data_IF_075101377764
#
_entry.id   IF_075101377764
#
_cell.length_a   1.000
_cell.length_b   1.000
_cell.length_c   1.000
_cell.angle_alpha   90.00
_cell.angle_beta   90.00
_cell.angle_gamma   90.00
#
_symmetry.space_group_name_H-M   'P 1'
#
loop_
_entity.id
_entity.type
_entity.pdbx_description
1 polymer ?
#
# COMPACT_ATOMS: atom_id res chain seq x y z
N UNK A 1 5.10 11.22 -16.05
CA UNK A 1 6.10 11.51 -14.76
C UNK A 1 4.49 11.22 -13.48
N UNK A 2 4.75 10.10 -12.87
CA UNK A 2 4.08 9.73 -11.80
C UNK A 2 3.98 11.04 -11.10
N UNK A 3 2.68 11.33 -10.81
CA UNK A 3 2.50 12.38 -10.27
C UNK A 3 2.46 12.14 -8.97
N UNK A 4 2.03 10.92 -8.17
CA UNK A 4 2.10 10.38 -6.64
C UNK A 4 3.33 10.78 -6.03
N UNK A 5 4.36 10.57 -6.48
CA UNK A 5 5.48 10.88 -5.61
C UNK A 5 5.90 12.00 -5.55
N UNK A 6 5.34 12.92 -6.47
CA UNK A 6 5.66 14.56 -6.96
C UNK A 6 4.64 15.20 -5.65
N UNK A 7 3.86 15.05 -5.42
CA UNK A 7 2.40 15.31 -4.51
C UNK A 7 2.91 14.69 -3.44
N UNK A 8 3.50 13.68 -2.92
CA UNK A 8 4.03 13.68 -1.39
C UNK A 8 5.33 14.25 -1.26
N UNK A 9 6.12 14.33 -1.99
CA UNK A 9 7.03 15.05 -2.00
C UNK A 9 6.43 16.75 -1.62
N UNK A 10 5.93 17.42 -2.56
CA UNK A 10 5.28 18.69 -2.66
C UNK A 10 4.56 19.27 -1.24
N UNK A 11 3.56 18.25 -0.86
CA UNK A 11 3.36 18.66 0.49
C UNK A 11 3.64 18.22 1.82
N UNK A 12 5.22 17.20 1.43
CA UNK A 12 5.85 16.64 2.82
C UNK A 12 5.32 16.00 3.28
N UNK A 13 4.38 14.81 2.70
CA UNK A 13 3.73 14.15 3.45
C UNK A 13 4.71 12.39 3.36
N UNK A 14 4.68 12.11 4.85
CA UNK A 14 5.44 10.91 5.00
C UNK A 14 4.58 10.06 5.07
N UNK A 15 4.54 8.92 4.37
CA UNK A 15 3.19 7.57 4.07
C UNK A 15 3.93 6.34 4.74
N UNK A 16 5.13 7.10 6.19
CA UNK A 16 5.34 6.14 6.96
C UNK A 16 4.50 5.24 7.57
N UNK A 17 3.95 3.92 7.59
CA UNK A 17 3.36 3.20 8.20
C UNK A 17 3.25 3.42 10.13
N UNK A 18 2.40 4.18 10.44
CA UNK A 18 2.43 4.23 11.77
C UNK A 18 2.75 2.81 12.92
N UNK A 19 3.37 3.40 14.04
CA UNK A 19 3.68 2.35 15.07
C UNK A 19 4.60 0.98 14.54
N UNK A 20 5.54 1.83 13.55
CA UNK A 20 6.21 0.78 12.97
C UNK A 20 7.85 1.31 13.43
N UNK A 21 8.54 -0.03 13.53
CA UNK A 21 10.01 0.36 13.35
C UNK A 21 10.83 0.15 12.32
N UNK A 22 11.91 0.52 12.16
CA UNK A 22 12.51 -0.04 10.80
C UNK A 22 13.85 -0.58 11.47
N UNK A 23 13.91 -1.93 10.59
CA UNK A 23 14.77 -2.71 10.92
C UNK A 23 16.07 -3.24 10.02
N UNK A 24 16.91 -3.71 10.77
CA UNK A 24 18.05 -3.84 9.91
C UNK A 24 17.70 -5.77 9.08
N UNK A 25 17.88 -5.36 7.72
CA UNK A 25 17.73 -6.71 6.69
C UNK A 25 18.61 -7.98 7.18
N UNK A 26 19.93 -7.36 7.41
CA UNK A 26 20.25 -8.46 8.43
C UNK A 26 20.09 -8.72 9.53
N UNK A 27 19.43 -8.42 10.40
CA UNK A 27 18.17 -8.99 11.47
C UNK A 27 17.47 -9.76 11.24
N UNK A 28 16.55 -8.98 10.25
CA UNK A 28 15.51 -9.84 9.68
C UNK A 28 15.03 -11.30 10.22
N UNK A 29 16.05 -12.48 10.26
CA UNK A 29 15.35 -13.68 10.67
C UNK A 29 15.27 -13.69 12.02
N UNK A 30 16.09 -12.61 12.64
CA UNK A 30 16.03 -12.85 14.06
C UNK A 30 15.09 -11.71 14.90
N UNK A 31 14.07 -11.10 14.27
CA UNK A 31 13.29 -9.92 14.30
C UNK A 31 11.98 -10.26 13.96
N UNK A 32 11.98 -11.07 12.83
CA UNK A 32 10.44 -11.35 12.16
C UNK A 32 9.99 -12.80 12.63
N UNK A 33 8.60 -12.61 12.45
CA UNK A 33 7.96 -14.03 12.81
C UNK A 33 6.58 -14.53 12.27
N UNK A 34 6.26 -15.53 12.06
CA UNK A 34 4.92 -15.88 11.00
C UNK A 34 3.79 -14.22 11.53
N UNK A 35 3.18 -14.60 10.93
CA UNK A 35 2.08 -13.39 10.87
C UNK A 35 2.47 -11.72 11.21
N UNK A 36 3.68 -11.58 10.84
CA UNK A 36 4.28 -10.40 11.00
C UNK A 36 4.00 -9.30 10.13
N UNK A 37 3.34 -7.98 10.27
CA UNK A 37 3.01 -7.27 9.36
C UNK A 37 4.23 -6.54 8.94
N UNK A 38 4.68 -6.27 7.70
CA UNK A 38 6.51 -5.57 7.53
C UNK A 38 5.49 -4.83 5.93
N UNK A 39 6.65 -3.88 6.15
CA UNK A 39 6.40 -2.77 4.79
C UNK A 39 7.93 -2.58 4.53
N UNK A 40 7.65 -2.23 3.31
CA UNK A 40 8.72 -1.92 2.52
C UNK A 40 9.01 -0.40 1.73
N UNK A 41 10.36 0.66 2.22
CA UNK A 41 10.11 1.84 1.13
C UNK A 41 9.77 2.09 0.04
N UNK A 42 8.96 2.61 -1.18
CA UNK A 42 9.03 2.20 -2.06
C UNK A 42 9.90 3.52 -2.54
N UNK A 43 10.64 3.52 -3.75
CA UNK A 43 11.36 5.30 -4.63
C UNK A 43 10.19 5.38 -4.93
N UNK A 44 8.61 5.07 -5.09
CA UNK A 44 7.71 6.08 -5.32
C UNK A 44 7.09 6.86 -3.80
N UNK A 45 7.82 6.52 -3.06
CA UNK A 45 7.72 7.27 -1.62
C UNK A 45 5.87 6.75 -1.09
N UNK A 46 5.08 5.58 -1.73
CA UNK A 46 4.24 4.71 -0.75
C UNK A 46 5.33 3.51 -0.50
N UNK A 47 4.32 3.00 0.83
CA UNK A 47 5.27 1.81 1.06
C UNK A 47 4.31 0.85 0.78
N UNK A 48 5.24 -0.65 0.54
CA UNK A 48 4.65 -1.99 0.20
C UNK A 48 5.16 -2.65 1.15
N UNK A 49 3.36 -3.04 1.44
CA UNK A 49 3.10 -4.24 2.24
C UNK A 49 2.46 -5.51 2.24
N UNK A 50 3.27 -6.72 3.35
CA UNK A 50 3.13 -8.14 3.70
C UNK A 50 3.00 -8.66 4.45
N UNK A 51 2.45 -10.01 4.60
CA UNK A 51 2.75 -10.88 5.85
C UNK A 51 3.68 -11.75 5.71
N UNK A 52 4.45 -11.89 6.67
CA UNK A 52 5.53 -13.25 6.96
C UNK A 52 4.67 -14.56 7.19
N UNK A 53 4.80 -15.24 6.92
CA UNK A 53 4.11 -16.80 6.51
C UNK A 53 5.29 -17.87 6.62
N UNK A 54 6.48 -17.95 6.68
CA UNK A 54 7.54 -18.45 6.92
C UNK A 54 9.13 -17.92 7.11
N UNK A 55 9.44 -18.40 8.35
CA UNK A 55 11.16 -17.99 8.83
C UNK A 55 12.07 -18.79 8.61
N UNK A 56 10.99 -20.07 8.73
CA UNK A 56 12.68 -20.80 8.75
C UNK A 56 12.70 -21.56 7.68
N UNK A 57 12.27 -21.04 6.19
CA UNK A 57 13.44 -21.26 4.83
C UNK A 57 14.23 -20.34 4.87
N UNK A 58 15.38 -20.43 3.80
CA UNK A 58 16.50 -19.99 3.54
C UNK A 58 16.57 -18.41 3.60
N UNK A 59 15.14 -18.13 3.04
CA UNK A 59 14.75 -17.38 2.52
C UNK A 59 13.33 -16.79 3.16
N UNK A 60 13.26 -15.58 4.19
CA UNK A 60 11.87 -15.67 4.37
C UNK A 60 10.40 -15.19 3.28
N UNK A 61 9.68 -15.94 3.75
CA UNK A 61 8.57 -16.15 2.76
C UNK A 61 7.43 -15.22 3.35
N UNK A 62 7.02 -14.84 2.26
CA UNK A 62 5.67 -13.47 2.61
C UNK A 62 5.03 -13.83 1.24
N UNK A 63 3.35 -13.25 2.00
CA UNK A 63 2.52 -13.23 0.99
C UNK A 63 2.34 -11.48 1.57
N UNK A 64 1.90 -11.29 0.03
CA UNK A 64 1.21 -9.84 -0.47
C UNK A 64 0.32 -9.34 -1.55
N UNK A 65 -0.49 -8.77 -1.19
CA UNK A 65 -1.29 -8.15 -2.60
C UNK A 65 -0.46 -7.27 -3.25
N UNK A 66 -0.14 -7.26 -4.77
CA UNK A 66 0.37 -6.17 -5.53
C UNK A 66 -0.21 -5.81 -7.02
N UNK A 67 0.24 -4.56 -7.43
CA UNK A 67 -0.85 -3.99 -8.74
C UNK A 67 0.71 -3.44 -9.45
N UNK A 68 1.02 -4.68 -10.59
CA UNK A 68 1.68 -3.97 -11.59
C UNK A 68 1.08 -3.42 -13.10
N UNK A 69 -0.22 -4.25 -13.70
CA UNK A 69 -1.45 -3.93 -14.79
C UNK A 69 -2.88 -4.25 -14.03
N UNK A 70 -3.40 -3.94 -14.94
CA UNK A 70 -4.78 -4.44 -15.16
C UNK A 70 -5.12 -6.02 -14.78
N UNK A 71 -4.25 -6.34 -15.36
CA UNK A 71 -4.19 -8.38 -15.64
C UNK A 71 -3.52 -8.94 -14.52
N UNK A 72 -2.74 -8.23 -14.11
CA UNK A 72 -1.52 -8.54 -13.24
C UNK A 72 -1.90 -8.86 -11.51
N UNK A 73 -2.69 -7.27 -11.16
CA UNK A 73 -3.00 -7.63 -9.72
C UNK A 73 -3.32 -9.01 -8.85
N UNK A 74 -2.83 -9.44 -8.02
CA UNK A 74 -3.05 -10.47 -7.47
C UNK A 74 -2.23 -10.71 -6.64
N UNK A 75 -3.06 -11.19 -5.13
CA UNK A 75 -2.20 -11.61 -4.07
C UNK A 75 -1.10 -12.76 -4.49
N UNK A 76 -0.02 -12.49 -3.85
CA UNK A 76 1.12 -13.71 -4.24
C UNK A 76 2.18 -13.96 -3.40
N UNK A 77 3.07 -15.02 -3.42
CA UNK A 77 3.95 -15.28 -2.27
C UNK A 77 5.19 -14.94 -3.06
N UNK A 78 6.03 -14.13 -2.14
CA UNK A 78 7.54 -13.94 -2.39
C UNK A 78 8.38 -13.57 -1.84
N UNK A 79 10.01 -13.96 -1.77
CA UNK A 79 10.80 -14.17 -0.16
C UNK A 79 11.27 -13.32 -0.25
N UNK A 80 12.03 -12.68 0.83
CA UNK A 80 11.83 -11.14 1.37
C UNK A 80 12.81 -10.39 0.70
N UNK A 81 14.19 -10.83 0.20
CA UNK A 81 14.71 -10.35 -1.28
C UNK A 81 13.95 -9.63 -2.12
N UNK A 82 12.86 -10.36 -2.93
CA UNK A 82 12.06 -10.50 -3.80
C UNK A 82 11.23 -8.85 -3.46
N UNK A 83 10.60 -9.16 -2.31
CA UNK A 83 9.50 -8.78 -1.74
C UNK A 83 10.33 -6.82 -1.41
N UNK A 84 11.56 -6.91 -0.69
CA UNK A 84 12.33 -5.44 -0.42
C UNK A 84 12.80 -5.34 -2.38
N UNK A 85 13.21 -5.97 -3.20
CA UNK A 85 13.59 -5.17 -3.89
C UNK A 85 12.71 -4.64 -4.85
N UNK A 86 10.94 -5.60 -4.77
CA UNK A 86 10.15 -5.16 -6.02
C UNK A 86 10.16 -6.18 -7.28
N UNK A 87 11.04 -6.56 -7.58
CA UNK A 87 11.32 -7.15 -8.90
C UNK A 87 12.29 -8.59 -8.40
N UNK A 88 12.57 -9.52 -9.15
CA UNK A 88 13.99 -10.51 -9.36
C UNK A 88 14.59 -9.53 -9.98
N UNK A 89 14.90 -8.75 -11.19
CA UNK A 89 15.82 -8.04 -11.89
C UNK A 89 16.53 -6.97 -10.93
N UNK A 90 15.88 -6.51 -9.45
CA UNK A 90 16.34 -5.33 -8.44
C UNK A 90 17.04 -5.43 -7.37
N UNK A 91 17.35 -7.13 -7.41
CA UNK A 91 17.40 -7.72 -6.38
C UNK A 91 19.13 -7.51 -5.86
N UNK A 92 19.94 -7.04 -5.02
CA UNK A 92 20.77 -6.03 -4.86
C UNK A 92 20.93 -5.36 -4.97
N UNK A 93 19.97 -4.29 -6.21
CA UNK A 93 20.45 -3.30 -6.80
C UNK A 93 19.40 -2.26 -5.85
N UNK A 94 18.78 -2.67 -5.09
CA UNK A 94 17.80 -1.31 -4.18
C UNK A 94 17.68 -1.62 -2.61
N UNK A 95 18.44 -1.07 -1.88
CA UNK A 95 18.60 -0.94 -0.45
C UNK A 95 16.59 -0.10 0.15
N UNK A 96 16.07 -0.87 -0.09
CA UNK A 96 14.64 -0.28 0.74
C UNK A 96 14.86 -0.66 1.75
N UNK A 97 14.55 0.31 2.96
CA UNK A 97 14.48 0.08 4.40
C UNK A 97 13.17 -0.82 4.78
N UNK A 98 13.39 -1.73 5.45
CA UNK A 98 12.16 -2.47 6.22
C UNK A 98 11.66 -1.54 7.32
N UNK A 99 10.63 -2.04 7.55
CA UNK A 99 9.65 -1.88 8.55
C UNK A 99 8.88 -2.72 9.19
N UNK A 100 8.72 -2.99 10.64
CA UNK A 100 7.66 -4.09 10.90
C UNK A 100 6.81 -3.07 11.99
N UNK A 101 5.59 -3.92 11.20
CA UNK A 101 4.69 -2.75 11.50
C UNK A 101 3.52 -3.40 13.02
N UNK A 102 3.05 -3.10 14.05
CA UNK A 102 3.52 -3.11 15.78
C UNK A 102 1.84 -3.39 15.37
N UNK A 103 1.09 -4.24 16.23
CA UNK A 103 -0.30 -4.43 16.72
C UNK A 103 -0.10 -4.78 18.35
N UNK A 104 -1.20 -3.85 18.76
CA UNK A 104 -1.48 -3.54 20.50
C UNK A 104 -1.90 -5.42 20.30
N UNK A 105 -1.47 -5.71 21.52
CA UNK A 105 -1.80 -6.93 22.19
C UNK A 105 -1.40 -8.23 20.76
N UNK A 106 -0.29 -8.35 20.24
CA UNK A 106 0.39 -9.23 19.45
C UNK A 106 0.55 -10.26 20.08
N UNK A 107 -0.42 -12.05 19.65
CA UNK A 107 -0.28 -12.48 20.89
C UNK A 107 -0.06 -14.04 19.32
N UNK A 108 0.87 -15.54 20.32
CA UNK A 108 0.93 -16.37 19.34
C UNK A 108 -0.37 -16.72 18.49
N UNK A 109 -1.71 -16.89 18.84
CA UNK A 109 -2.66 -17.09 18.32
C UNK A 109 -3.04 -16.09 17.13
N UNK A 110 -2.92 -15.00 17.31
CA UNK A 110 -3.09 -14.07 16.52
C UNK A 110 -2.22 -14.17 15.11
N UNK A 111 -0.97 -14.58 15.22
CA UNK A 111 -0.13 -14.48 14.13
C UNK A 111 -0.33 -15.47 13.40
N UNK A 112 -0.98 -16.88 14.32
CA UNK A 112 -1.25 -18.00 13.40
C UNK A 112 -2.08 -17.68 12.39
N UNK A 113 -3.26 -17.03 13.40
CA UNK A 113 -4.87 -16.44 12.38
C UNK A 113 -4.14 -15.72 11.33
N UNK A 114 -3.67 -14.79 11.54
CA UNK A 114 -3.01 -14.12 10.78
C UNK A 114 -2.76 -14.95 9.28
N UNK A 115 -1.42 -15.79 9.38
CA UNK A 115 -1.09 -16.55 8.51
C UNK A 115 -2.34 -17.52 7.70
N UNK A 116 -2.96 -18.29 8.61
CA UNK A 116 -4.18 -18.77 7.74
C UNK A 116 -4.64 -17.84 6.85
N UNK A 117 -5.54 -16.79 7.64
CA UNK A 117 -6.05 -16.04 6.95
C UNK A 117 -4.98 -15.42 5.47
N UNK A 118 -4.17 -14.87 5.30
CA UNK A 118 -3.15 -14.69 4.04
C UNK A 118 -3.12 -15.96 3.69
N UNK A 119 -2.75 -17.10 3.70
CA UNK A 119 -2.66 -18.17 2.97
C UNK A 119 -4.32 -18.08 2.27
N UNK A 120 -5.56 -18.47 3.26
CA UNK A 120 -6.64 -18.19 2.64
C UNK A 120 -6.96 -17.21 1.89
N UNK A 121 -6.89 -16.06 1.78
CA UNK A 121 -6.57 -15.15 0.30
C UNK A 121 -5.52 -15.42 -0.48
N UNK A 122 -4.20 -15.94 -0.47
CA UNK A 122 -3.91 -16.75 -1.84
C UNK A 122 -4.32 -17.65 -2.38
N UNK A 123 -5.11 -18.24 -1.69
CA UNK A 123 -6.02 -19.29 -2.68
C UNK A 123 -7.21 -18.92 -3.60
N UNK A 124 -7.35 -17.84 -3.08
CA UNK A 124 -8.84 -16.72 -3.70
C UNK A 124 -7.89 -15.86 -4.61
N UNK A 125 -7.07 -15.54 -4.88
CA UNK A 125 -5.89 -14.10 -5.29
C UNK A 125 -6.89 -13.84 -6.65
N UNK A 126 -7.57 -14.26 -7.44
CA UNK A 126 -8.53 -14.12 -8.56
C UNK A 126 -9.80 -13.15 -8.07
N UNK A 127 -10.13 -13.65 -6.69
CA UNK A 127 -11.13 -12.47 -6.65
C UNK A 127 -11.08 -10.88 -6.07
N UNK A 128 -9.20 -11.00 -5.96
CA UNK A 128 -8.94 -9.72 -5.66
C UNK A 128 -8.09 -9.11 -6.32
N UNK A 129 -9.06 -7.49 -6.75
CA UNK A 129 -8.36 -7.03 -7.83
C UNK A 129 -7.67 -5.69 -6.71
N UNK A 130 -6.06 -5.66 -6.83
CA UNK A 130 -5.46 -4.35 -6.68
C UNK A 130 -6.07 -3.10 -7.34
N UNK A 131 -6.03 -1.96 -6.35
CA UNK A 131 -6.96 -0.69 -6.51
C UNK A 131 -6.35 -0.11 -5.17
N UNK A 132 -5.64 0.67 -5.81
CA UNK A 132 -4.75 1.49 -4.93
C UNK A 132 -5.18 2.60 -3.79
N UNK A 133 -6.51 3.13 -4.08
CA UNK A 133 -7.34 3.76 -3.46
C UNK A 133 -8.21 2.51 -2.23
N UNK A 134 -8.36 1.80 -2.41
CA UNK A 134 -9.82 0.70 -1.97
C UNK A 134 -8.71 -0.55 -1.69
N UNK A 135 -8.55 -1.35 -2.58
CA UNK A 135 -8.27 -2.77 -2.39
C UNK A 135 -6.53 -2.91 -2.23
N UNK A 136 -6.29 -2.13 -1.58
CA UNK A 136 -3.99 -2.08 -1.80
C UNK A 136 -3.54 -2.99 -0.92
N UNK A 137 -1.93 -2.79 -1.05
CA UNK A 137 -1.16 -3.76 0.15
C UNK A 137 -1.59 -3.61 1.31
N UNK A 138 -1.65 -2.15 1.82
CA UNK A 138 -1.79 -2.00 3.35
C UNK A 138 -3.18 -2.81 3.91
N UNK A 139 -4.31 -2.31 3.44
CA UNK A 139 -5.11 -2.69 3.28
C UNK A 139 -5.49 -4.27 3.35
N UNK A 140 -4.75 -4.95 2.74
CA UNK A 140 -4.60 -6.49 2.55
C UNK A 140 -4.01 -7.04 4.05
N UNK A 141 -2.79 -6.61 4.06
CA UNK A 141 -2.38 -6.58 5.52
C UNK A 141 -2.71 -6.53 6.41
N UNK A 142 -3.16 -5.24 6.83
CA UNK A 142 -4.58 -4.75 7.76
C UNK A 142 -5.57 -5.56 8.07
N UNK A 143 -6.23 -6.22 6.99
CA UNK A 143 -7.38 -7.25 7.00
C UNK A 143 -6.75 -8.55 7.21
N UNK A 144 -5.83 -9.28 6.99
CA UNK A 144 -5.07 -10.33 8.00
C UNK A 144 -4.59 -10.05 8.99
N UNK A 145 -4.77 -8.73 9.82
CA UNK A 145 -4.27 -8.82 11.08
C UNK A 145 -5.29 -8.44 12.39
N UNK A 146 -6.58 -7.39 11.58
CA UNK A 146 -7.21 -7.09 12.13
C UNK A 146 -8.77 -7.55 11.78
N UNK A 147 -8.71 -8.12 10.68
CA UNK A 147 -10.44 -8.31 10.16
C UNK A 147 -11.09 -7.47 9.15
N UNK A 148 -10.08 -6.44 9.30
CA UNK A 148 -10.89 -4.77 8.83
C UNK A 148 -9.84 -4.38 7.82
N UNK A 149 -10.61 -3.57 6.27
CA UNK A 149 -9.64 -3.63 5.58
C UNK A 149 -9.54 -2.14 5.65
N UNK A 150 -7.97 -1.70 6.23
CA UNK A 150 -8.19 -0.27 6.55
C UNK A 150 -6.61 -0.17 5.99
N UNK A 151 -6.44 1.32 5.52
CA UNK A 151 -4.60 1.94 4.62
C UNK A 151 -4.70 3.24 5.18
N UNK A 152 -4.11 3.50 6.19
CA UNK A 152 -3.21 4.63 6.83
C UNK A 152 -2.64 5.57 5.62
N UNK A 153 -1.94 4.77 4.84
CA UNK A 153 -1.86 5.57 3.16
C UNK A 153 -2.70 6.31 2.67
N UNK A 154 -3.94 5.51 2.11
CA UNK A 154 -4.81 6.34 1.69
C UNK A 154 -5.77 7.19 2.56
N UNK A 155 -5.93 6.78 3.64
CA UNK A 155 -6.60 7.95 4.71
C UNK A 155 -5.26 9.45 4.80
N UNK A 156 -3.59 9.23 5.29
CA UNK A 156 -3.17 10.47 4.61
C UNK A 156 -3.36 11.02 3.46
N UNK A 157 -3.30 10.34 2.69
CA UNK A 157 -3.31 10.95 1.06
C UNK A 157 -4.19 11.06 0.62
N UNK A 158 -5.68 10.85 1.27
CA UNK A 158 -6.92 11.31 0.25
C UNK A 158 -7.03 12.67 1.66
N UNK A 159 -6.67 12.65 2.25
CA UNK A 159 -7.01 14.27 3.21
C UNK A 159 -5.99 15.23 2.49
N UNK A 160 -4.87 15.19 2.02
CA UNK A 160 -4.03 16.18 1.36
C UNK A 160 -4.37 16.38 0.07
N UNK A 161 -4.79 14.94 -0.98
CA UNK A 161 -5.84 15.67 -1.96
C UNK A 161 -6.63 16.60 -1.81
N UNK A 162 -8.07 16.38 -0.97
CA UNK A 162 -9.23 17.13 -0.61
C UNK A 162 -8.52 18.42 -0.05
N UNK A 163 -7.48 18.68 0.50
CA UNK A 163 -7.73 20.28 1.42
C UNK A 163 -6.60 20.54 -0.25
N UNK A 164 -5.61 20.14 -0.87
CA UNK A 164 -5.25 20.66 -2.19
C UNK A 164 -6.04 20.31 -4.00
N UNK A 165 -7.39 20.11 -4.30
CA UNK A 165 -7.95 19.47 -5.08
C UNK A 165 -7.54 20.54 -6.29
N UNK A 166 -7.65 21.57 -5.84
CA UNK A 166 -7.64 22.11 -6.95
C UNK A 166 -6.44 22.89 -7.47
N UNK A 167 -5.13 22.89 -6.89
CA UNK A 167 -3.63 23.19 -6.96
C UNK A 167 -3.63 21.73 -7.90
N UNK A 168 -4.09 20.70 -7.28
CA UNK A 168 -3.34 19.06 -7.78
C UNK A 168 -4.33 19.27 -9.34
N UNK A 169 -5.42 19.82 -9.68
CA UNK A 169 -6.71 19.42 -10.83
C UNK A 169 -5.16 20.39 -11.99
N UNK A 170 -5.28 21.62 -11.52
CA UNK A 170 -4.57 22.45 -12.19
C UNK A 170 -3.30 21.94 -13.15
N UNK A 171 -2.58 21.05 -12.49
CA UNK A 171 -1.13 20.37 -12.84
C UNK A 171 -1.70 19.38 -13.27
N UNK A 172 -2.44 18.33 -12.86
CA UNK A 172 -2.92 17.27 -13.65
C UNK A 172 -4.20 17.28 -14.41
N UNK A 173 -4.37 17.81 -15.16
CA UNK A 173 -5.44 17.89 -15.98
C UNK A 173 -5.27 17.47 -17.42
N UNK A 174 -4.19 17.96 -17.52
CA UNK A 174 -3.15 17.73 -19.12
C UNK A 174 -1.70 16.62 -18.61
N UNK A 175 -2.52 15.70 -17.66
CA UNK A 175 -1.32 14.49 -17.74
C UNK A 175 -1.53 13.61 -18.40
N UNK A 176 -0.77 12.17 -18.56
CA UNK A 176 -1.48 10.83 -19.19
C UNK A 176 -2.25 10.79 -18.66
N UNK A 177 -3.14 9.47 -18.88
CA UNK A 177 -4.15 8.70 -18.68
C UNK A 177 -3.87 8.02 -17.32
N UNK A 178 -3.36 6.76 -16.70
CA UNK A 178 -2.80 6.45 -15.83
C UNK A 178 -2.52 6.94 -14.66
N UNK A 179 -1.92 8.07 -14.72
CA UNK A 179 -1.88 9.55 -13.62
C UNK A 179 -3.17 10.10 -13.14
N UNK A 180 -3.57 10.59 -14.75
CA UNK A 180 -5.63 11.11 -14.12
C UNK A 180 -6.43 9.92 -13.58
N UNK A 181 -5.94 8.50 -14.00
CA UNK A 181 -7.11 7.37 -13.12
C UNK A 181 -6.64 7.27 -12.08
N UNK A 182 -5.19 7.32 -11.42
CA UNK A 182 -4.60 7.09 -9.98
C UNK A 182 -5.57 8.36 -9.00
N UNK A 183 -5.24 9.67 -9.91
CA UNK A 183 -5.81 10.77 -8.82
C UNK A 183 -7.28 10.75 -8.88
N UNK A 184 -7.88 10.33 -9.55
CA UNK A 184 -9.43 10.34 -9.89
C UNK A 184 -9.85 9.39 -8.44
N UNK A 185 -9.39 7.93 -8.79
CA UNK A 185 -9.58 6.98 -8.04
C UNK A 185 -9.48 7.36 -6.43
N UNK A 186 -8.48 8.12 -6.30
CA UNK A 186 -8.09 8.76 -4.60
C UNK A 186 -9.18 9.35 -4.46
N UNK A 187 -9.73 10.27 -5.27
CA UNK A 187 -10.56 11.78 -5.08
C UNK A 187 -11.52 10.79 -4.59
N UNK A 188 -12.09 10.00 -5.65
CA UNK A 188 -13.55 9.31 -5.78
C UNK A 188 -13.85 8.68 -4.25
N UNK A 189 -12.95 7.91 -3.57
CA UNK A 189 -12.43 7.33 -2.20
C UNK A 189 -12.87 8.32 -1.03
N UNK A 190 -13.01 9.26 -1.51
CA UNK A 190 -13.07 10.30 -0.65
C UNK A 190 -14.25 10.70 0.00
N UNK A 191 -14.89 11.06 1.20
CA UNK A 191 -16.86 11.17 2.03
C UNK A 191 -16.91 12.28 0.87
N UNK A 192 -17.59 12.97 0.19
CA UNK A 192 -18.03 13.98 -0.75
C UNK A 192 -18.69 15.03 0.82
N UNK A 193 -19.11 14.42 1.35
CA UNK A 193 -19.96 15.15 2.61
C UNK A 193 -18.78 15.75 3.13
N UNK A 194 -17.82 15.55 3.24
CA UNK A 194 -16.46 16.45 4.10
C UNK A 194 -16.17 17.73 2.85
N UNK A 195 -16.08 17.68 1.59
CA UNK A 195 -16.19 18.71 0.64
C UNK A 195 -16.88 19.70 1.28
N UNK A 196 -16.38 20.93 0.70
CA UNK A 196 -16.90 22.80 1.36
C UNK A 196 -17.77 22.59 -0.65
N UNK A 197 -18.11 23.70 -0.74
CA UNK A 197 -19.01 24.19 -1.76
C UNK A 197 -17.72 23.92 -3.35
N UNK A 198 -16.52 24.62 -2.96
CA UNK A 198 -15.74 24.85 -3.92
C UNK A 198 -15.10 23.30 -4.61
N UNK A 199 -14.99 22.82 -3.44
CA UNK A 199 -13.92 21.37 -3.31
C UNK A 199 -15.34 20.36 -4.29
N UNK A 200 -16.26 20.61 -3.86
CA UNK A 200 -17.49 19.73 -4.77
C UNK A 200 -17.71 19.93 -5.95
N UNK A 201 -17.81 21.23 -6.48
CA UNK A 201 -17.12 21.75 -8.21
C UNK A 201 -16.29 20.85 -8.72
N UNK A 202 -15.27 21.05 -8.24
CA UNK A 202 -14.00 20.59 -9.15
C UNK A 202 -13.84 19.26 -8.69
N UNK A 203 -14.62 18.52 -7.74
CA UNK A 203 -14.80 16.97 -7.77
C UNK A 203 -15.61 16.86 -8.56
N UNK A 204 -16.39 17.42 -8.79
CA UNK A 204 -17.49 16.91 -10.11
C UNK A 204 -17.02 16.92 -11.63
N UNK A 205 -16.15 18.25 -11.69
CA UNK A 205 -15.54 18.32 -13.09
C UNK A 205 -14.41 17.18 -13.19
N UNK A 206 -13.90 16.94 -12.44
CA UNK A 206 -12.75 15.48 -12.38
C UNK A 206 -13.15 13.99 -12.34
N UNK A 207 -14.83 13.59 -11.50
CA UNK A 207 -15.08 12.43 -11.70
C UNK A 207 -16.07 12.38 -12.62
N UNK A 208 -16.41 13.60 -12.59
CA UNK A 208 -17.42 13.31 -14.23
C UNK A 208 -16.37 12.75 -16.08
N UNK A 209 -15.25 13.04 -15.86
CA UNK A 209 -14.50 13.11 -17.15
C UNK A 209 -13.84 11.61 -17.63
N UNK A 210 -13.55 10.78 -16.17
CA UNK A 210 -13.08 9.39 -16.22
C UNK A 210 -13.65 8.36 -15.46
N UNK A 211 -15.20 8.50 -15.57
CA UNK A 211 -16.29 7.28 -16.25
C UNK A 211 -16.28 6.75 -17.30
#
# INVERSE_FOLDING_TARGET
MDYLPYFLKYYNIDLQPTNSNCIDIELAKDLLYPGAHIATSNPYEHYHHGIVIDTNTPDISIIHLWGADKDSSRVQTTTLPIFIAGSIDAVGKNLRHLYLVNYDGDTVEKQQTTVEIAKKMLENADDIKYDLATSNCEGFACFCRTLQWHSEQTEKLTNVLIENAVDIYEKVKNADENNRRNISSLLQAAPIDALDSSQKELYGHFCEKYN
#
